data_IF_848618931177
#
_entry.id   IF_848618931177
#
_cell.length_a   1.000
_cell.length_b   1.000
_cell.length_c   1.000
_cell.angle_alpha   90.00
_cell.angle_beta   90.00
_cell.angle_gamma   90.00
#
_symmetry.space_group_name_H-M   'P 1'
#
loop_
_entity.id
_entity.type
_entity.pdbx_description
1 polymer ?
#
# COMPACT_ATOMS: atom_id res chain seq x y z
N UNK A 1 37.37 -10.10 -24.81
CA UNK A 1 37.31 -8.76 -24.13
C UNK A 1 35.73 -8.04 -24.18
N UNK A 2 35.07 -8.32 -24.68
CA UNK A 2 33.54 -8.04 -25.44
C UNK A 2 33.02 -7.82 -23.63
N UNK A 3 33.08 -9.20 -22.89
CA UNK A 3 32.33 -10.20 -21.72
C UNK A 3 32.80 -9.27 -20.34
N UNK A 4 34.10 -9.19 -20.07
CA UNK A 4 34.88 -8.48 -19.24
C UNK A 4 34.05 -6.65 -18.65
N UNK A 5 33.98 -5.73 -19.80
CA UNK A 5 33.43 -4.81 -19.59
C UNK A 5 32.09 -4.65 -19.59
N UNK A 6 31.28 -5.39 -20.00
CA UNK A 6 29.57 -5.63 -20.05
C UNK A 6 29.56 -5.61 -18.12
N UNK A 7 30.20 -6.70 -17.69
CA UNK A 7 30.02 -7.15 -16.14
C UNK A 7 31.06 -5.85 -15.23
N UNK A 8 32.00 -4.98 -15.91
CA UNK A 8 32.02 -3.98 -14.80
C UNK A 8 31.19 -2.73 -14.83
N UNK A 9 30.71 -2.78 -16.31
CA UNK A 9 29.56 -1.64 -16.11
C UNK A 9 28.49 -1.90 -15.41
N UNK A 10 28.15 -3.31 -15.36
CA UNK A 10 26.63 -3.47 -14.37
C UNK A 10 27.07 -3.81 -13.05
N UNK A 11 28.04 -3.88 -12.33
CA UNK A 11 28.89 -3.73 -11.13
C UNK A 11 28.84 -1.64 -10.90
N UNK A 12 29.87 -1.34 -11.22
CA UNK A 12 29.99 0.10 -11.60
C UNK A 12 28.05 0.74 -11.42
N UNK A 13 27.25 0.02 -12.00
CA UNK A 13 25.84 0.55 -11.29
C UNK A 13 24.90 0.12 -10.58
N UNK A 14 25.53 -0.89 -9.93
CA UNK A 14 25.01 -1.20 -8.96
C UNK A 14 25.99 -0.97 -7.27
N UNK A 15 27.08 -0.22 -7.84
CA UNK A 15 27.33 0.98 -6.86
C UNK A 15 27.19 2.17 -6.78
N UNK A 16 26.30 2.83 -8.04
CA UNK A 16 25.99 4.02 -7.83
C UNK A 16 24.63 4.01 -7.42
N UNK A 17 23.84 3.37 -7.87
CA UNK A 17 22.57 3.07 -7.14
C UNK A 17 22.60 2.93 -5.38
N UNK A 18 23.34 2.20 -4.97
CA UNK A 18 23.74 1.99 -3.32
C UNK A 18 24.47 3.34 -2.91
N UNK A 19 25.04 4.36 -3.52
CA UNK A 19 25.17 5.51 -3.00
C UNK A 19 24.20 6.96 -3.59
N UNK A 20 23.68 6.61 -4.06
CA UNK A 20 22.47 7.35 -3.98
C UNK A 20 21.38 6.93 -3.00
N UNK A 21 21.27 5.96 -2.78
CA UNK A 21 20.62 5.29 -1.89
C UNK A 21 21.36 5.62 -0.24
N UNK A 22 22.35 5.45 -0.16
CA UNK A 22 23.21 6.29 0.97
C UNK A 22 23.28 7.52 1.30
N UNK A 23 23.54 8.54 -0.09
CA UNK A 23 23.83 9.63 0.31
C UNK A 23 22.45 10.47 0.98
N UNK A 24 21.08 9.78 0.78
CA UNK A 24 19.79 10.34 1.22
C UNK A 24 19.81 10.12 3.09
N UNK A 25 20.50 8.98 3.12
CA UNK A 25 20.94 8.37 4.89
C UNK A 25 21.70 9.37 5.28
N UNK A 26 22.58 10.67 4.87
CA UNK A 26 23.27 11.34 5.98
C UNK A 26 23.04 12.64 6.46
N UNK A 27 21.63 13.40 5.86
CA UNK A 27 21.12 14.30 6.53
C UNK A 27 19.98 13.74 7.66
N UNK A 28 21.26 13.57 9.39
CA UNK A 28 21.29 14.23 10.28
C UNK A 28 20.09 13.39 11.08
N UNK A 29 20.27 13.09 12.48
CA UNK A 29 19.47 12.52 13.05
C UNK A 29 18.76 13.37 13.60
N UNK A 30 18.77 14.67 14.18
CA UNK A 30 17.96 15.60 14.13
C UNK A 30 16.72 16.35 13.51
N UNK A 31 16.66 15.71 12.15
CA UNK A 31 16.02 15.72 11.49
C UNK A 31 15.17 14.79 10.96
N UNK A 32 15.56 13.70 11.35
CA UNK A 32 14.79 12.45 10.99
C UNK A 32 13.42 12.32 11.89
N UNK A 33 13.49 12.35 13.08
CA UNK A 33 12.42 12.86 13.88
C UNK A 33 11.31 13.90 13.34
N UNK A 34 11.49 14.77 12.91
CA UNK A 34 11.01 16.15 12.19
C UNK A 34 9.68 15.61 11.20
N UNK A 35 11.08 14.77 9.92
CA UNK A 35 10.67 14.07 8.87
C UNK A 35 9.59 13.31 8.48
N UNK A 36 9.84 11.95 9.91
CA UNK A 36 8.83 11.18 10.49
C UNK A 36 7.48 11.75 10.54
N UNK A 37 7.70 12.64 12.14
CA UNK A 37 6.34 13.49 12.14
C UNK A 37 5.53 13.93 11.27
N UNK A 38 6.64 14.83 9.99
CA UNK A 38 5.34 15.63 8.81
C UNK A 38 5.06 14.78 8.35
N UNK A 39 5.59 13.28 8.35
CA UNK A 39 5.08 12.51 6.41
C UNK A 39 4.00 12.06 7.62
N UNK A 40 3.62 11.40 8.78
CA UNK A 40 2.80 10.74 9.65
C UNK A 40 1.73 12.20 9.70
N UNK A 41 1.67 13.25 10.06
CA UNK A 41 0.44 13.89 10.37
C UNK A 41 0.16 14.33 8.66
N UNK A 42 1.06 14.36 7.69
CA UNK A 42 0.05 14.52 6.56
C UNK A 42 -0.45 13.52 6.15
N UNK A 43 0.04 11.85 6.09
CA UNK A 43 -1.10 10.74 6.40
C UNK A 43 -2.29 10.83 6.99
N UNK A 44 -2.15 11.01 8.15
CA UNK A 44 -3.41 10.57 9.44
C UNK A 44 -4.16 11.97 9.71
N UNK A 45 -3.54 12.98 9.69
CA UNK A 45 -3.65 13.91 10.29
C UNK A 45 -3.94 15.19 9.14
N UNK A 46 -5.02 15.35 8.35
CA UNK A 46 -5.64 16.06 7.18
C UNK A 46 -5.93 17.42 7.55
N UNK A 47 -5.30 18.12 6.62
CA UNK A 47 -5.92 19.94 7.22
C UNK A 47 -7.86 19.48 6.07
N UNK A 48 -8.26 20.21 6.79
CA UNK A 48 -9.87 20.98 6.14
C UNK A 48 -9.60 21.05 4.99
N UNK A 49 -8.54 21.27 4.79
CA UNK A 49 -8.85 21.84 2.83
C UNK A 49 -7.68 20.08 2.16
N UNK A 50 -7.18 19.47 2.59
CA UNK A 50 -7.31 18.29 1.84
C UNK A 50 -8.52 16.99 1.78
N UNK A 51 -8.96 17.42 3.10
CA UNK A 51 -10.31 17.22 3.13
C UNK A 51 -11.18 17.04 2.04
N UNK A 52 -11.44 18.62 2.16
CA UNK A 52 -12.10 19.16 0.65
C UNK A 52 -11.56 18.92 -0.64
N UNK A 53 -10.09 18.28 -0.83
CA UNK A 53 -9.64 17.71 -2.08
C UNK A 53 -9.76 16.83 -2.27
N UNK A 54 -9.64 15.42 -1.27
CA UNK A 54 -10.55 14.30 -1.59
C UNK A 54 -11.79 14.14 -1.85
N UNK A 55 -12.93 15.02 -1.01
CA UNK A 55 -13.74 15.43 -1.62
C UNK A 55 -14.14 15.34 -2.97
N UNK A 56 -13.76 16.10 -3.56
CA UNK A 56 -13.72 17.09 -4.68
C UNK A 56 -13.32 15.63 -5.84
N UNK A 57 -12.41 15.29 -5.35
CA UNK A 57 -11.77 14.10 -6.35
C UNK A 57 -12.83 12.46 -6.79
N UNK A 58 -13.78 12.32 -5.59
CA UNK A 58 -15.24 11.63 -5.05
C UNK A 58 -15.87 12.01 -5.89
N UNK A 59 -15.96 12.91 -6.12
CA UNK A 59 -17.29 13.98 -7.13
C UNK A 59 -17.10 13.93 -8.84
N UNK A 60 -15.85 13.22 -8.75
CA UNK A 60 -15.70 13.61 -10.54
C UNK A 60 -16.60 12.25 -10.91
N UNK A 61 -16.30 12.16 -12.69
CA UNK A 61 -16.73 10.83 -13.62
C UNK A 61 -16.39 9.65 -13.60
N UNK A 62 -16.29 8.67 -13.02
CA UNK A 62 -15.74 7.26 -13.06
C UNK A 62 -14.75 6.96 -13.62
N UNK A 63 -14.10 7.95 -14.56
CA UNK A 63 -12.98 7.39 -15.28
C UNK A 63 -11.35 8.56 -14.43
N UNK A 64 -12.20 9.52 -13.48
CA UNK A 64 -10.88 9.91 -13.00
C UNK A 64 -10.73 9.76 -11.73
N UNK A 65 -12.15 8.37 -11.08
CA UNK A 65 -12.00 7.97 -9.79
C UNK A 65 -10.92 6.70 -10.07
N UNK A 66 -11.27 6.20 -11.41
CA UNK A 66 -10.66 4.89 -11.82
C UNK A 66 -8.79 5.08 -12.13
N UNK A 67 -8.71 6.14 -12.54
CA UNK A 67 -7.08 7.15 -12.54
C UNK A 67 -6.84 6.80 -11.05
N UNK A 68 -7.69 8.04 -10.05
CA UNK A 68 -7.06 8.29 -8.58
C UNK A 68 -7.02 6.46 -8.04
N UNK A 69 -7.76 5.64 -7.99
CA UNK A 69 -7.40 4.40 -7.62
C UNK A 69 -6.07 3.79 -7.80
N UNK A 70 -5.83 3.79 -9.68
CA UNK A 70 -4.75 3.28 -9.85
C UNK A 70 -3.49 3.81 -9.38
N UNK A 71 -3.68 5.27 -9.39
CA UNK A 71 -2.66 6.17 -8.86
C UNK A 71 -2.04 5.96 -7.55
N UNK A 72 -3.20 5.07 -6.81
CA UNK A 72 -2.46 4.63 -5.07
C UNK A 72 -2.27 3.51 -5.31
N UNK A 73 -2.10 2.70 -6.22
CA UNK A 73 -1.64 1.40 -6.12
C UNK A 73 -0.08 1.10 -6.09
N UNK A 74 0.45 0.33 -5.02
CA UNK A 74 1.98 0.48 -4.83
C UNK A 74 2.29 -0.24 -6.29
N UNK A 75 3.47 0.31 -6.72
CA UNK A 75 4.32 -0.45 -7.61
C UNK A 75 5.45 -1.39 -7.11
N UNK A 76 5.13 -2.85 -8.03
CA UNK A 76 5.58 -4.04 -7.51
C UNK A 76 7.72 -4.03 -7.99
N UNK A 77 8.20 -4.11 -6.91
CA UNK A 77 9.93 -4.29 -6.91
C UNK A 77 10.59 -5.46 -7.53
N UNK A 78 9.58 -6.71 -7.13
CA UNK A 78 10.07 -7.65 -7.24
C UNK A 78 8.97 -8.79 -7.06
N UNK A 79 8.87 -10.05 -7.91
CA UNK A 79 7.61 -11.04 -8.02
C UNK A 79 8.51 -12.15 -8.30
N UNK A 80 7.93 -13.53 -7.91
CA UNK A 80 8.06 -14.56 -8.14
C UNK A 80 6.47 -15.43 -8.49
N UNK A 81 5.31 -14.41 -8.64
CA UNK A 81 4.22 -14.93 -8.80
C UNK A 81 4.17 -15.58 -10.26
N UNK A 82 3.59 -16.65 -10.03
CA UNK A 82 3.36 -17.10 -11.55
C UNK A 82 1.99 -16.87 -12.31
N UNK A 83 0.81 -16.07 -11.38
CA UNK A 83 -0.08 -15.80 -11.30
C UNK A 83 -0.36 -14.54 -11.56
N UNK A 84 -1.75 -13.67 -11.73
CA UNK A 84 -2.00 -12.10 -11.24
C UNK A 84 -1.36 -11.99 -9.87
N UNK A 85 -1.02 -10.91 -10.10
CA UNK A 85 -0.08 -10.53 -8.71
C UNK A 85 -1.34 -9.50 -7.83
N UNK A 86 -1.31 -9.67 -6.75
CA UNK A 86 -1.91 -9.06 -5.41
C UNK A 86 -1.97 -7.58 -6.06
N UNK A 87 -2.96 -6.69 -6.04
CA UNK A 87 -3.64 -5.36 -6.54
C UNK A 87 -2.69 -4.75 -4.27
N UNK A 88 -1.95 -4.12 -4.79
CA UNK A 88 -2.54 -3.29 -3.11
C UNK A 88 -1.98 -1.94 -3.25
N UNK A 89 -3.01 -1.24 -2.13
CA UNK A 89 -3.29 -0.16 -2.36
C UNK A 89 -3.03 0.27 -0.56
N UNK A 90 -2.15 1.83 -0.03
CA UNK A 90 -2.33 2.14 1.30
C UNK A 90 -3.66 2.66 1.79
N UNK A 91 -4.31 2.01 3.31
CA UNK A 91 -5.11 2.71 3.89
C UNK A 91 -4.84 4.08 4.15
N UNK A 92 -5.16 5.08 3.43
CA UNK A 92 -5.43 6.76 4.21
C UNK A 92 -6.65 7.10 4.36
N UNK A 93 -6.80 8.40 5.12
CA UNK A 93 -8.08 8.79 5.42
C UNK A 93 -8.72 9.30 4.04
N UNK A 94 -7.38 10.05 3.15
CA UNK A 94 -7.44 10.72 2.20
C UNK A 94 -7.87 9.80 1.36
N UNK A 95 -7.79 8.51 0.36
CA UNK A 95 -8.57 7.68 -0.01
C UNK A 95 -9.90 7.32 0.35
N UNK A 96 -10.07 6.83 1.60
CA UNK A 96 -11.36 6.84 2.21
C UNK A 96 -12.18 7.92 1.96
N UNK A 97 -11.98 9.20 2.21
CA UNK A 97 -12.79 10.11 1.92
C UNK A 97 -13.25 10.01 0.30
N UNK A 98 -12.49 10.32 -0.44
CA UNK A 98 -12.63 10.49 -1.79
C UNK A 98 -13.44 9.09 -1.82
N UNK A 99 -13.14 8.00 -1.63
CA UNK A 99 -14.08 6.75 -1.99
C UNK A 99 -15.40 6.90 -1.36
N UNK A 100 -15.52 7.37 -0.56
CA UNK A 100 -16.65 7.33 0.56
C UNK A 100 -17.81 8.86 -0.23
N UNK A 101 -17.19 9.62 -0.62
CA UNK A 101 -17.56 10.96 -1.53
C UNK A 101 -18.02 10.20 -2.67
N UNK A 102 -17.36 9.58 -3.07
CA UNK A 102 -17.67 8.72 -4.96
C UNK A 102 -19.11 7.98 -4.94
N UNK A 103 -18.88 7.66 -3.54
CA UNK A 103 -20.47 6.48 -3.20
C UNK A 103 -21.51 7.30 -2.55
N UNK A 104 -21.51 8.51 -2.30
CA UNK A 104 -22.13 9.07 -2.33
C UNK A 104 -22.63 9.84 -3.43
N UNK A 105 -22.11 10.13 -4.27
CA UNK A 105 -22.29 10.92 -5.24
C UNK A 105 -22.97 10.02 -6.49
N UNK A 106 -22.08 8.46 -6.66
CA UNK A 106 -23.18 7.96 -7.23
C UNK A 106 -24.83 7.17 -6.94
N UNK A 107 -24.69 7.94 -6.05
CA UNK A 107 -26.17 7.50 -4.84
C UNK A 107 -27.10 8.91 -5.01
N UNK A 108 -26.69 9.90 -5.94
CA UNK A 108 -27.18 11.14 -5.65
C UNK A 108 -27.39 11.95 -4.27
N UNK A 109 -26.13 11.90 -3.20
CA UNK A 109 -26.12 11.74 -1.72
C UNK A 109 -24.99 12.89 -1.77
N UNK A 110 -24.95 13.94 -1.23
CA UNK A 110 -23.78 14.82 -0.83
C UNK A 110 -23.05 13.97 0.11
N UNK A 111 -21.68 13.84 0.26
CA UNK A 111 -20.85 13.53 1.25
C UNK A 111 -20.53 15.01 1.85
N UNK A 112 -20.22 15.26 3.19
CA UNK A 112 -19.92 16.39 3.93
C UNK A 112 -18.47 16.78 4.32
N UNK A 113 -17.65 17.73 4.83
CA UNK A 113 -16.72 18.14 5.42
C UNK A 113 -16.85 17.41 6.77
N UNK A 114 -18.26 17.88 7.27
CA UNK A 114 -18.47 16.86 8.82
C UNK A 114 -18.25 16.01 8.72
N UNK A 115 -18.46 14.84 7.78
CA UNK A 115 -18.36 13.37 7.65
C UNK A 115 -16.81 12.82 7.60
N UNK A 116 -16.13 13.72 6.77
CA UNK A 116 -14.60 13.76 6.12
C UNK A 116 -13.88 13.89 7.62
N UNK A 117 -14.07 14.78 8.59
CA UNK A 117 -13.75 15.16 9.70
C UNK A 117 -13.78 13.73 10.65
N UNK A 118 -14.64 13.40 10.80
CA UNK A 118 -15.26 12.13 11.45
C UNK A 118 -14.20 10.93 11.38
N UNK A 119 -14.41 10.70 9.86
CA UNK A 119 -13.57 9.78 9.37
C UNK A 119 -12.11 9.68 9.55
N UNK A 120 -11.75 11.19 9.15
CA UNK A 120 -10.07 11.69 9.58
C UNK A 120 -9.71 11.13 10.97
N UNK A 121 -10.72 11.44 12.02
CA UNK A 121 -10.54 11.33 13.74
C UNK A 121 -10.67 9.89 13.63
N UNK A 122 -11.38 9.32 13.03
CA UNK A 122 -11.46 7.57 13.44
C UNK A 122 -9.78 7.10 12.77
N UNK A 123 -9.33 7.46 11.95
CA UNK A 123 -8.24 6.96 11.50
C UNK A 123 -7.04 7.02 12.13
N UNK A 124 -6.62 8.54 12.73
CA UNK A 124 -5.60 9.15 12.89
C UNK A 124 -5.39 8.44 14.77
N UNK A 125 -6.61 8.20 15.35
CA UNK A 125 -6.86 7.19 16.62
C UNK A 125 -6.57 5.82 16.59
N UNK A 126 -6.47 5.19 15.36
CA UNK A 126 -5.98 3.64 15.47
C UNK A 126 -4.81 3.37 15.58
N UNK A 127 -3.63 4.47 15.61
CA UNK A 127 -2.45 3.76 15.37
C UNK A 127 -2.08 2.80 14.75
N UNK A 128 -2.57 2.77 14.07
CA UNK A 128 -2.53 1.67 12.33
C UNK A 128 -2.37 2.20 11.44
N UNK A 129 -1.38 1.60 10.23
CA UNK A 129 -1.59 1.89 9.07
C UNK A 129 -1.80 0.59 8.32
N UNK A 130 -2.95 0.29 7.61
CA UNK A 130 -3.28 -0.76 7.08
C UNK A 130 -2.68 -0.65 5.29
N UNK A 131 -2.82 -1.96 4.39
CA UNK A 131 -2.66 -2.09 3.26
C UNK A 131 -3.97 -2.91 2.44
N UNK A 132 -4.96 -2.48 1.51
CA UNK A 132 -5.43 -3.38 1.24
C UNK A 132 -5.07 -4.10 -0.41
N UNK A 133 -4.96 -5.43 0.21
CA UNK A 133 -4.14 -6.58 -0.54
C UNK A 133 -5.11 -7.20 -1.17
N UNK A 134 -5.59 -7.10 -2.45
CA UNK A 134 -6.48 -8.10 -3.34
C UNK A 134 -5.27 -9.43 -3.66
N UNK A 135 -5.74 -10.49 -3.20
CA UNK A 135 -5.09 -11.77 -4.01
C UNK A 135 -6.49 -12.53 -4.01
N UNK A 136 -5.50 -12.99 -5.05
CA UNK A 136 -6.14 -14.49 -6.03
C UNK A 136 -5.54 -15.45 -5.35
N UNK A 137 -6.24 -16.86 -5.63
CA UNK A 137 -5.89 -18.29 -5.27
C UNK A 137 -7.04 -19.57 -5.91
N UNK A 138 -6.42 -20.54 -5.59
CA UNK A 138 -7.27 -22.13 -6.42
C UNK A 138 -8.11 -22.39 -5.80
N UNK A 139 -8.11 -21.81 -4.43
CA UNK A 139 -9.52 -22.53 -3.21
C UNK A 139 -9.85 -21.39 -2.44
N UNK A 140 -11.02 -21.56 -1.50
CA UNK A 140 -12.40 -21.02 -1.40
C UNK A 140 -11.02 -20.55 0.13
N UNK A 141 -9.94 -21.31 0.67
CA UNK A 141 -9.13 -20.93 1.93
C UNK A 141 -8.15 -20.84 1.54
N UNK A 142 -7.64 -20.19 1.00
CA UNK A 142 -6.01 -19.77 -0.03
C UNK A 142 -5.32 -18.68 1.13
N UNK A 143 -6.02 -18.08 1.74
CA UNK A 143 -5.94 -16.69 2.79
C UNK A 143 -5.13 -17.79 4.24
N UNK A 144 -5.71 -19.09 4.36
CA UNK A 144 -5.20 -19.28 5.54
C UNK A 144 -3.49 -19.64 5.15
N UNK A 145 -3.09 -19.74 4.35
CA UNK A 145 -1.42 -19.35 4.73
C UNK A 145 -0.85 -18.49 3.57
N UNK A 146 -1.39 -17.44 3.30
CA UNK A 146 -1.05 -16.36 3.34
C UNK A 146 -0.11 -15.39 4.38
N UNK A 147 0.78 -15.18 4.38
CA UNK A 147 1.94 -14.18 5.30
C UNK A 147 1.74 -12.59 4.52
N UNK A 148 1.95 -11.70 4.95
CA UNK A 148 2.10 -10.36 4.68
C UNK A 148 2.77 -9.78 5.53
N UNK A 149 4.26 -9.19 4.89
CA UNK A 149 4.92 -8.43 6.24
C UNK A 149 5.03 -7.50 5.27
N UNK A 150 6.18 -6.29 6.46
CA UNK A 150 6.30 -4.73 6.10
C UNK A 150 7.63 -5.29 6.35
N UNK A 151 9.01 -4.99 5.36
CA UNK A 151 10.33 -4.90 5.90
C UNK A 151 10.39 -3.61 5.33
N UNK A 152 11.59 -2.88 6.54
CA UNK A 152 12.50 -1.26 6.36
C UNK A 152 13.99 -1.96 6.68
N UNK A 153 14.77 -1.95 5.97
CA UNK A 153 16.09 -2.27 6.13
C UNK A 153 15.86 -3.62 6.29
N UNK A 154 16.99 -4.19 7.61
CA UNK A 154 17.11 -5.52 8.62
C UNK A 154 15.96 -5.85 8.74
N UNK A 155 14.98 -5.00 9.54
CA UNK A 155 13.58 -4.99 10.14
C UNK A 155 12.54 -5.70 9.46
N UNK A 156 11.74 -6.64 10.05
CA UNK A 156 11.05 -7.58 8.90
C UNK A 156 9.36 -7.75 10.11
N UNK A 157 8.53 -6.38 9.96
CA UNK A 157 7.58 -6.22 11.03
C UNK A 157 6.83 -6.77 10.46
N UNK A 158 5.95 -8.15 11.58
CA UNK A 158 4.24 -8.85 11.49
C UNK A 158 3.64 -7.53 11.66
N UNK A 159 2.06 -8.27 10.84
CA UNK A 159 0.77 -7.22 11.45
C UNK A 159 0.69 -7.57 12.41
N UNK A 160 -0.15 -6.93 13.21
CA UNK A 160 -0.80 -7.21 14.23
C UNK A 160 -1.88 -7.43 14.11
N UNK A 161 -2.57 -7.78 13.27
CA UNK A 161 -3.80 -8.97 12.41
C UNK A 161 -3.86 -9.01 10.80
N UNK A 162 -4.77 -9.57 10.29
CA UNK A 162 -4.82 -9.32 8.92
C UNK A 162 -6.41 -9.73 8.56
N UNK A 163 -7.36 -8.43 8.41
CA UNK A 163 -8.93 -8.64 8.05
C UNK A 163 -8.86 -9.54 6.96
N UNK A 164 -10.08 -11.01 6.59
CA UNK A 164 -10.31 -11.31 6.05
C UNK A 164 -9.63 -12.72 5.11
N UNK A 165 -8.48 -13.03 6.38
CA UNK A 165 -7.32 -14.18 5.81
C UNK A 165 -7.82 -15.38 6.74
N UNK A 166 -8.73 -15.36 7.83
CA UNK A 166 -9.44 -16.93 8.10
C UNK A 166 -11.24 -16.18 7.76
N UNK A 167 -11.32 -15.90 6.39
CA UNK A 167 -12.46 -15.91 6.22
C UNK A 167 -12.48 -16.62 4.77
N UNK A 168 -13.72 -17.02 4.54
CA UNK A 168 -13.50 -17.95 2.88
C UNK A 168 -13.73 -16.37 1.78
N UNK A 169 -12.74 -17.03 0.60
CA UNK A 169 -12.29 -16.49 -0.29
C UNK A 169 -14.12 -16.18 -1.51
N UNK A 170 -14.04 -15.17 -1.71
CA UNK A 170 -15.42 -15.07 -3.38
C UNK A 170 -14.73 -15.38 -3.79
N UNK A 171 -15.79 -16.26 -4.93
CA UNK A 171 -15.33 -17.54 -6.13
C UNK A 171 -15.99 -16.51 -7.43
N UNK A 172 -14.65 -16.03 -7.72
CA UNK A 172 -14.67 -15.42 -9.33
C UNK A 172 -15.20 -15.93 -10.43
N UNK A 173 -16.35 -16.24 -10.29
CA UNK A 173 -17.33 -16.26 -11.04
C UNK A 173 -16.92 -15.65 -13.11
N UNK A 174 -15.96 -15.22 -13.22
CA UNK A 174 -15.62 -14.60 -14.28
C UNK A 174 -15.34 -15.09 -15.52
N UNK A 175 -14.92 -16.88 -15.40
CA UNK A 175 -14.65 -17.02 -16.49
C UNK A 175 -15.38 -18.73 -16.71
N UNK A 176 -15.87 -19.38 -17.79
CA UNK A 176 -16.15 -20.45 -17.83
C UNK A 176 -15.62 -21.46 -18.04
N UNK A 177 -15.12 -22.39 -17.05
CA UNK A 177 -14.19 -23.52 -16.72
C UNK A 177 -13.03 -23.23 -15.57
N UNK A 178 -12.93 -21.94 -15.51
CA UNK A 178 -11.78 -22.07 -14.22
C UNK A 178 -12.47 -21.14 -12.97
N UNK A 179 -12.62 -21.92 -12.24
CA UNK A 179 -13.30 -21.26 -10.39
C UNK A 179 -11.85 -20.67 -9.90
N UNK A 180 -11.61 -19.67 -9.97
CA UNK A 180 -10.40 -18.40 -9.22
C UNK A 180 -11.36 -18.15 -7.70
N UNK A 181 -10.39 -17.65 -6.60
CA UNK A 181 -10.57 -17.30 -5.74
C UNK A 181 -10.49 -16.26 -5.65
N UNK A 182 -11.10 -14.80 -5.31
CA UNK A 182 -10.37 -13.65 -4.35
C UNK A 182 -10.37 -13.60 -3.17
N UNK A 183 -9.62 -12.76 -2.30
CA UNK A 183 -9.84 -12.05 -1.22
C UNK A 183 -9.26 -10.61 -1.01
N UNK A 184 -9.78 -9.77 -0.59
CA UNK A 184 -8.99 -8.31 0.51
C UNK A 184 -8.72 -8.72 1.64
N UNK A 185 -7.78 -9.04 1.67
CA UNK A 185 -6.60 -8.94 3.24
C UNK A 185 -6.32 -7.28 3.23
N UNK A 186 -6.71 -7.15 4.29
CA UNK A 186 -5.94 -6.20 5.58
C UNK A 186 -4.73 -6.14 6.24
N UNK A 187 -3.97 -6.34 6.48
CA UNK A 187 -2.66 -6.20 6.92
C UNK A 187 -2.88 -5.09 7.37
N UNK A 188 -2.94 -4.99 9.05
CA UNK A 188 -2.36 -3.60 9.82
C UNK A 188 -1.35 -3.53 10.66
N UNK A 189 -0.79 -2.81 10.48
CA UNK A 189 0.62 -2.47 11.34
C UNK A 189 0.97 -1.15 12.37
N UNK A 190 0.77 -1.31 13.47
CA UNK A 190 1.55 -0.48 14.69
C UNK A 190 2.12 0.78 13.51
N UNK A 191 1.92 1.58 13.93
CA UNK A 191 2.59 2.98 13.09
C UNK A 191 3.75 3.54 13.85
N UNK A 192 3.64 2.65 15.34
CA UNK A 192 4.90 3.26 16.21
C UNK A 192 6.32 2.51 15.91
N UNK A 193 5.93 1.32 15.11
CA UNK A 193 7.30 0.16 14.56
C UNK A 193 7.84 0.83 13.49
N UNK A 194 7.09 1.92 13.01
CA UNK A 194 7.05 2.48 11.41
C UNK A 194 7.92 3.44 11.30
N UNK A 195 9.14 3.80 11.10
CA UNK A 195 9.52 4.80 10.59
C UNK A 195 9.69 5.85 9.16
N UNK A 196 8.29 6.46 8.92
CA UNK A 196 8.07 7.11 8.28
C UNK A 196 8.89 7.93 6.99
N UNK A 197 10.32 8.70 7.79
CA UNK A 197 11.25 8.90 7.15
C UNK A 197 12.06 7.67 5.89
N UNK A 198 11.76 6.65 5.67
CA UNK A 198 12.20 5.47 5.13
C UNK A 198 11.81 4.88 4.64
N UNK A 199 11.88 4.24 2.97
CA UNK A 199 11.14 3.45 2.93
C UNK A 199 10.70 2.58 2.75
N UNK A 200 9.75 1.28 2.89
CA UNK A 200 9.56 0.04 2.95
C UNK A 200 9.48 -1.41 2.09
N UNK A 201 9.37 -2.02 2.18
CA UNK A 201 8.64 -3.30 1.30
C UNK A 201 7.62 -3.66 1.84
N UNK A 202 6.80 -3.78 1.22
CA UNK A 202 5.34 -4.81 1.87
C UNK A 202 5.56 -6.21 0.89
N UNK A 203 5.64 -7.05 1.66
CA UNK A 203 5.74 -8.36 1.07
C UNK A 203 4.46 -9.19 1.04
N UNK A 204 4.27 -9.84 0.50
CA UNK A 204 3.45 -10.43 -0.02
C UNK A 204 4.15 -11.67 -0.51
N UNK A 205 3.63 -13.25 0.51
CA UNK A 205 4.27 -14.60 0.27
C UNK A 205 2.93 -15.56 0.39
N UNK A 206 2.77 -16.41 -0.80
CA UNK A 206 1.83 -17.82 -0.50
C UNK A 206 2.69 -19.13 -0.16
N UNK A 207 2.59 -18.98 1.25
CA UNK A 207 3.51 -20.31 1.51
C UNK A 207 3.51 -21.45 1.06
N UNK A 208 2.45 -22.18 0.63
CA UNK A 208 2.18 -23.21 -0.15
C UNK A 208 3.19 -23.00 -1.63
N UNK A 209 3.48 -22.15 -2.21
CA UNK A 209 3.34 -22.08 -3.31
C UNK A 209 4.85 -21.74 -3.52
N UNK A 210 5.37 -21.09 -2.59
CA UNK A 210 6.64 -20.26 -2.34
C UNK A 210 6.91 -19.30 -3.33
N UNK A 211 5.44 -18.49 -3.50
CA UNK A 211 5.40 -17.42 -4.43
C UNK A 211 5.91 -15.91 -3.54
N UNK A 212 5.85 -15.38 -4.26
CA UNK A 212 5.48 -13.70 -3.57
C UNK A 212 6.05 -12.59 -4.78
N UNK A 213 5.38 -11.29 -3.51
CA UNK A 213 5.47 -10.45 -4.56
C UNK A 213 5.63 -9.48 -3.66
N UNK A 214 6.83 -8.44 -3.66
CA UNK A 214 7.50 -7.36 -2.82
C UNK A 214 6.61 -5.92 -3.30
N UNK A 215 6.17 -4.80 -2.63
CA UNK A 215 5.51 -3.77 -3.20
C UNK A 215 6.37 -2.18 -2.54
N UNK A 216 7.20 -1.43 -3.18
CA UNK A 216 7.75 -0.52 -2.66
C UNK A 216 6.88 0.61 -2.24
N UNK A 217 7.00 0.83 -0.74
CA UNK A 217 6.10 1.99 0.25
C UNK A 217 7.15 2.65 0.26
N UNK A 218 6.75 3.86 -0.59
CA UNK A 218 7.39 4.90 -0.59
C UNK A 218 6.54 6.28 0.36
N UNK A 219 6.51 6.24 1.86
CA UNK A 219 5.86 7.05 2.77
C UNK A 219 5.52 8.83 2.21
N UNK A 220 6.57 9.08 1.85
CA UNK A 220 6.99 10.38 1.13
C UNK A 220 6.08 10.76 -0.13
N UNK A 221 5.21 9.71 -0.71
CA UNK A 221 4.49 9.71 -2.06
C UNK A 221 3.21 9.67 -1.50
N UNK A 222 2.47 9.48 -0.09
CA UNK A 222 1.31 8.95 0.44
C UNK A 222 0.84 9.53 0.30
N UNK A 223 -0.81 9.93 0.55
CA UNK A 223 -1.62 11.05 1.04
C UNK A 223 -2.60 10.61 1.84
#
# INVERSE_FOLDING_TARGET
MKNKVVMAIMILSLITSLLTFAQSYYRTAEGQGSADRQIRNRIFDLSGRQMKEAIAIGQQEPEAITEFRSGQSLPILENSMTGPQPAVNVNTPFYYIAMMSHNAYSQGRKYTLSEAKKLNKQFSGLGQLGFSVKASGDNARFTERVTITLKQGSTVMQPDSITGKDERADEDSAVAGHTGYSKILIPYFDTSRIDFSRPAELIYLDEDQQLAAAYQVDFAKIK
#
